data_IF_142851061552
#
_entry.id   IF_142851061552
#
_cell.length_a   1.000
_cell.length_b   1.000
_cell.length_c   1.000
_cell.angle_alpha   90.00
_cell.angle_beta   90.00
_cell.angle_gamma   90.00
#
_symmetry.space_group_name_H-M   'P 1'
#
loop_
_entity.id
_entity.type
_entity.pdbx_description
1 polymer ?
#
# COMPACT_ATOMS: atom_id res chain seq x y z
N UNK A 1 14.40 21.17 25.66
CA UNK A 1 13.78 20.91 23.79
C UNK A 1 14.78 19.73 23.19
N UNK A 2 16.09 19.49 23.14
CA UNK A 2 16.64 18.71 22.09
C UNK A 2 15.74 16.59 22.45
N UNK A 3 15.77 16.47 24.12
CA UNK A 3 15.16 14.82 23.78
C UNK A 3 13.97 15.30 23.51
N UNK A 4 13.09 15.93 23.57
CA UNK A 4 11.72 15.84 22.63
C UNK A 4 11.71 15.17 21.21
N UNK A 5 12.40 15.85 20.74
CA UNK A 5 12.67 15.99 18.71
C UNK A 5 13.13 14.35 18.78
N UNK A 6 14.19 13.90 19.78
CA UNK A 6 15.01 12.37 19.37
C UNK A 6 13.53 11.03 19.96
N UNK A 7 12.44 11.97 20.79
CA UNK A 7 11.32 10.54 20.85
C UNK A 7 10.43 10.82 19.81
N UNK A 8 10.15 11.86 19.30
CA UNK A 8 9.31 12.39 17.71
C UNK A 8 9.75 11.99 16.24
N UNK A 9 10.83 11.65 16.43
CA UNK A 9 11.67 11.31 15.14
C UNK A 9 13.11 10.69 15.61
N UNK A 10 13.05 9.05 14.97
CA UNK A 10 14.18 8.01 15.27
C UNK A 10 14.30 7.47 13.87
N UNK A 11 15.52 7.88 13.69
CA UNK A 11 16.00 7.07 12.32
C UNK A 11 15.42 5.80 12.43
N UNK A 12 16.22 5.05 13.59
CA UNK A 12 16.01 3.26 13.79
C UNK A 12 14.43 2.97 13.68
N UNK A 13 13.63 4.06 14.56
CA UNK A 13 11.95 3.84 13.78
C UNK A 13 11.35 3.63 12.77
N UNK A 14 11.99 5.06 11.67
CA UNK A 14 11.89 5.38 10.31
C UNK A 14 12.59 3.94 9.61
N UNK A 15 13.54 3.57 9.62
CA UNK A 15 14.25 2.07 8.95
C UNK A 15 13.29 0.94 9.42
N UNK A 16 12.60 0.68 10.30
CA UNK A 16 12.20 -0.32 10.91
C UNK A 16 10.87 0.11 10.14
N UNK A 17 10.02 0.76 9.75
CA UNK A 17 8.82 0.67 9.45
C UNK A 17 9.22 0.58 7.48
N UNK A 18 9.84 1.35 7.10
CA UNK A 18 10.83 1.32 5.99
C UNK A 18 10.69 -0.52 5.75
N UNK A 19 11.91 -0.88 6.63
CA UNK A 19 12.02 -2.49 6.28
C UNK A 19 10.41 -3.18 6.12
N UNK A 20 9.53 -3.17 6.97
CA UNK A 20 8.33 -3.54 7.08
C UNK A 20 7.38 -3.23 6.04
N UNK A 21 7.44 -2.20 5.58
CA UNK A 21 6.93 -2.17 4.45
C UNK A 21 7.37 -2.63 3.13
N UNK A 22 8.73 -2.43 2.99
CA UNK A 22 9.34 -3.49 1.40
C UNK A 22 9.03 -4.46 1.63
N UNK A 23 9.44 -5.58 3.07
CA UNK A 23 9.35 -6.92 3.62
C UNK A 23 7.79 -7.27 2.72
N UNK A 24 6.68 -6.29 2.94
CA UNK A 24 5.25 -6.64 2.53
C UNK A 24 4.90 -6.49 1.17
N UNK A 25 5.58 -5.86 0.22
CA UNK A 25 5.82 -5.06 -1.06
C UNK A 25 6.55 -6.43 -1.48
N UNK A 26 7.73 -7.05 -1.10
CA UNK A 26 7.97 -8.08 -1.69
C UNK A 26 7.60 -9.44 -1.96
N UNK A 27 6.85 -9.23 -0.38
CA UNK A 27 5.60 -10.49 -0.51
C UNK A 27 4.27 -10.72 -1.34
N UNK A 28 3.99 -9.46 -1.76
CA UNK A 28 2.56 -8.93 -2.48
C UNK A 28 3.54 -9.50 -4.11
N UNK A 29 5.00 -9.22 -4.26
CA UNK A 29 5.54 -9.50 -5.95
C UNK A 29 5.75 -11.19 -6.28
N UNK A 30 5.44 -11.94 -4.95
CA UNK A 30 5.88 -13.08 -4.97
C UNK A 30 4.20 -13.46 -5.94
N UNK A 31 4.61 -14.16 -7.27
CA UNK A 31 3.02 -14.31 -8.37
C UNK A 31 3.00 -16.03 -8.16
N UNK A 32 2.25 -16.19 -6.74
CA UNK A 32 1.21 -17.42 -6.40
C UNK A 32 0.27 -17.01 -5.46
N UNK A 33 -0.91 -17.52 -6.89
CA UNK A 33 -2.06 -17.86 -6.23
C UNK A 33 -2.93 -17.62 -7.70
N UNK A 34 -4.69 -17.67 -7.47
CA UNK A 34 -4.82 -17.71 -8.68
C UNK A 34 -5.24 -16.02 -9.09
N UNK A 35 -4.97 -16.07 -10.67
CA UNK A 35 -5.39 -15.00 -11.02
C UNK A 35 -6.59 -14.54 -11.57
N UNK A 36 -7.21 -13.61 -10.87
CA UNK A 36 -8.63 -13.21 -10.84
C UNK A 36 -8.37 -12.05 -11.48
N UNK A 37 -9.56 -11.76 -12.53
CA UNK A 37 -10.11 -10.59 -13.34
C UNK A 37 -10.63 -9.63 -13.19
N UNK A 38 -10.17 -8.10 -12.88
CA UNK A 38 -10.97 -7.09 -12.44
C UNK A 38 -11.71 -6.63 -13.39
N UNK A 39 -12.42 -5.45 -12.49
CA UNK A 39 -13.52 -4.87 -13.60
C UNK A 39 -12.62 -4.29 -14.53
N UNK A 40 -13.91 -4.78 -16.06
CA UNK A 40 -13.92 -4.26 -17.06
C UNK A 40 -12.73 -2.68 -17.44
N UNK A 41 -12.33 -2.25 -17.80
CA UNK A 41 -11.64 -0.89 -17.97
C UNK A 41 -12.37 -0.32 -19.44
N UNK A 42 -12.79 0.91 -19.58
CA UNK A 42 -13.17 1.90 -20.74
C UNK A 42 -12.50 1.39 -22.02
N UNK A 43 -11.03 0.61 -21.91
CA UNK A 43 -10.50 0.48 -23.10
C UNK A 43 -10.84 -1.34 -23.37
N UNK A 44 -12.22 -1.60 -22.76
CA UNK A 44 -12.26 -2.88 -22.87
C UNK A 44 -11.14 -4.05 -22.08
N UNK A 45 -10.13 -3.33 -21.73
CA UNK A 45 -8.63 -4.47 -21.10
C UNK A 45 -9.41 -4.53 -20.39
N UNK A 46 -9.17 -6.21 -19.69
CA UNK A 46 -9.30 -6.57 -18.18
C UNK A 46 -8.36 -6.52 -16.76
N UNK A 47 -7.81 -5.99 -16.08
CA UNK A 47 -6.94 -5.77 -14.96
C UNK A 47 -6.78 -7.33 -14.19
N UNK A 48 -5.87 -7.53 -14.57
CA UNK A 48 -5.46 -9.34 -14.15
C UNK A 48 -4.65 -8.73 -12.67
N UNK A 49 -5.49 -9.48 -11.53
CA UNK A 49 -4.74 -9.46 -9.87
C UNK A 49 -4.68 -10.57 -9.47
N UNK A 50 -3.58 -10.55 -9.58
CA UNK A 50 -2.77 -12.30 -8.70
C UNK A 50 -3.33 -11.88 -7.03
N UNK A 51 -4.36 -12.94 -6.71
CA UNK A 51 -4.89 -13.11 -5.16
C UNK A 51 -3.80 -13.87 -4.54
N UNK A 52 -3.04 -13.20 -3.93
CA UNK A 52 -2.09 -14.20 -2.70
C UNK A 52 -1.78 -13.65 -1.02
N UNK A 53 -3.16 -13.17 -1.12
CA UNK A 53 -3.09 -12.44 0.21
C UNK A 53 -3.03 -13.34 1.48
N UNK A 54 -3.37 -14.71 1.33
CA UNK A 54 -3.56 -15.62 2.12
C UNK A 54 -2.22 -16.27 2.40
N UNK A 55 -1.42 -16.29 1.04
CA UNK A 55 0.18 -16.42 1.49
C UNK A 55 0.98 -15.30 2.12
N UNK A 56 0.68 -14.37 1.64
CA UNK A 56 1.27 -13.14 2.20
C UNK A 56 1.09 -13.05 3.73
N UNK A 57 0.38 -13.49 4.65
CA UNK A 57 -0.23 -13.63 5.95
C UNK A 57 0.37 -14.28 6.83
N UNK A 58 0.56 -15.89 5.88
CA UNK A 58 1.30 -16.97 6.42
C UNK A 58 2.82 -16.98 6.52
N UNK A 59 3.31 -16.20 5.42
CA UNK A 59 4.84 -15.86 5.18
C UNK A 59 4.66 -14.48 6.36
N UNK A 60 4.34 -13.37 6.57
CA UNK A 60 4.62 -12.42 7.43
C UNK A 60 4.38 -13.06 9.11
N UNK A 61 3.51 -14.27 9.03
CA UNK A 61 3.23 -15.03 10.70
C UNK A 61 4.48 -15.77 10.99
N UNK A 62 5.08 -16.82 9.60
CA UNK A 62 6.31 -17.01 10.09
C UNK A 62 7.48 -16.09 10.43
N UNK A 63 7.74 -15.23 9.39
CA UNK A 63 8.35 -14.04 9.83
C UNK A 63 8.32 -13.75 11.16
N UNK A 64 7.30 -13.12 11.65
CA UNK A 64 7.11 -12.73 12.99
C UNK A 64 7.59 -14.28 14.05
N UNK A 65 7.10 -15.16 13.79
CA UNK A 65 8.24 -16.29 14.70
C UNK A 65 8.99 -16.47 14.67
N UNK A 66 9.69 -15.99 13.74
CA UNK A 66 11.19 -16.24 13.66
C UNK A 66 11.93 -14.92 14.08
N UNK A 67 11.42 -13.90 14.07
CA UNK A 67 12.19 -13.12 14.79
C UNK A 67 11.31 -13.13 16.44
N UNK A 68 10.36 -13.73 17.07
CA UNK A 68 9.93 -13.75 18.66
C UNK A 68 11.14 -15.14 18.69
N UNK A 69 11.80 -16.42 18.00
CA UNK A 69 12.56 -17.51 18.44
C UNK A 69 13.67 -16.47 18.17
N UNK A 70 14.57 -15.82 17.29
CA UNK A 70 15.68 -14.86 17.81
C UNK A 70 15.58 -14.04 18.25
N UNK A 71 14.66 -13.64 19.52
CA UNK A 71 14.52 -12.68 20.68
C UNK A 71 14.64 -11.42 20.41
N UNK A 72 14.27 -11.00 18.89
CA UNK A 72 14.69 -9.66 18.77
C UNK A 72 14.22 -8.78 19.64
N UNK A 73 14.45 -7.02 19.78
CA UNK A 73 13.81 -6.40 21.29
C UNK A 73 12.77 -5.67 20.58
N UNK A 74 11.54 -6.77 20.40
CA UNK A 74 10.27 -5.86 20.17
C UNK A 74 10.13 -4.62 21.19
N UNK A 75 10.33 -4.51 22.03
CA UNK A 75 10.49 -3.43 23.19
C UNK A 75 10.70 -2.47 22.28
N UNK A 76 11.93 -1.99 21.25
CA UNK A 76 11.90 -1.09 21.17
C UNK A 76 10.84 -0.14 20.14
N UNK A 77 9.73 -1.07 19.25
CA UNK A 77 8.77 -0.49 18.72
C UNK A 77 7.48 0.48 19.63
N UNK A 78 7.67 -0.74 21.28
CA UNK A 78 6.62 -0.44 22.08
C UNK A 78 7.14 1.08 23.03
N UNK A 79 8.38 1.09 23.34
CA UNK A 79 9.42 2.05 23.98
C UNK A 79 9.33 3.64 22.62
N UNK A 80 9.11 3.49 21.20
CA UNK A 80 9.27 4.49 20.40
C UNK A 80 8.28 4.32 19.60
N UNK A 81 7.04 4.29 20.42
CA UNK A 81 5.68 4.35 19.75
C UNK A 81 4.96 5.77 18.90
N UNK A 82 5.83 6.84 19.85
CA UNK A 82 5.88 8.42 19.18
C UNK A 82 6.44 8.49 17.78
N UNK A 83 7.86 8.12 17.38
CA UNK A 83 8.65 8.11 16.31
C UNK A 83 8.05 7.23 15.62
N UNK A 84 7.20 6.15 15.55
CA UNK A 84 6.78 5.19 14.76
C UNK A 84 5.19 5.67 13.99
N UNK A 85 4.48 6.23 14.80
CA UNK A 85 3.47 7.11 14.84
C UNK A 85 3.70 8.39 13.80
N UNK A 86 4.82 9.60 14.10
CA UNK A 86 5.28 10.24 12.66
C UNK A 86 5.83 10.00 11.62
N UNK A 87 6.41 9.13 12.06
CA UNK A 87 7.04 8.30 10.84
C UNK A 87 6.01 7.62 9.69
N UNK A 88 5.33 7.08 10.12
CA UNK A 88 3.63 6.80 9.58
C UNK A 88 2.80 7.90 8.83
N UNK A 89 2.87 8.84 9.57
CA UNK A 89 2.46 10.22 8.84
C UNK A 89 2.97 10.90 7.68
N UNK A 90 4.67 10.82 8.50
CA UNK A 90 4.83 11.43 7.38
C UNK A 90 5.13 10.87 5.71
N UNK A 91 5.45 9.10 6.17
CA UNK A 91 5.44 8.25 5.13
C UNK A 91 3.90 8.55 3.84
N UNK A 92 3.26 8.32 4.89
CA UNK A 92 1.73 8.48 3.89
C UNK A 92 1.32 9.85 3.58
N UNK A 93 1.63 11.18 3.93
CA UNK A 93 1.84 12.22 2.93
C UNK A 93 2.38 12.03 2.08
N UNK A 94 4.03 11.61 1.92
CA UNK A 94 4.80 11.54 0.88
C UNK A 94 4.72 10.77 0.08
N UNK A 95 3.57 9.43 0.65
CA UNK A 95 3.06 8.42 -0.66
C UNK A 95 1.74 8.95 -1.39
N UNK A 96 1.09 9.78 -0.63
CA UNK A 96 -0.14 10.75 -1.15
C UNK A 96 0.55 11.42 -2.27
N UNK A 97 1.72 12.16 -2.23
CA UNK A 97 1.94 13.19 -2.85
C UNK A 97 2.31 12.16 -4.16
N UNK A 98 3.08 11.32 -4.26
CA UNK A 98 3.75 9.93 -5.07
C UNK A 98 2.66 9.77 -5.87
N UNK A 99 0.85 9.22 -5.05
CA UNK A 99 0.74 8.69 -5.58
C UNK A 99 -0.33 9.53 -7.14
N UNK A 100 -0.83 11.45 -6.19
CA UNK A 100 -1.32 12.43 -6.88
C UNK A 100 -0.32 12.14 -7.97
N UNK A 101 1.13 12.50 -7.99
CA UNK A 101 1.86 12.83 -9.37
C UNK A 101 1.66 11.79 -10.52
N UNK A 102 1.65 10.29 -9.76
CA UNK A 102 1.67 9.47 -10.58
C UNK A 102 0.14 9.02 -11.33
N UNK A 103 -1.11 9.71 -10.61
CA UNK A 103 -2.36 9.74 -11.52
C UNK A 103 -2.54 11.00 -12.34
N UNK A 104 -1.33 11.36 -12.03
CA UNK A 104 -1.78 12.97 -13.15
C UNK A 104 -0.92 12.53 -14.30
N UNK A 105 0.33 11.46 -14.41
CA UNK A 105 0.91 11.00 -15.39
C UNK A 105 0.50 10.09 -16.26
N UNK A 106 -0.81 9.40 -15.38
CA UNK A 106 -1.27 7.81 -16.08
C UNK A 106 -2.28 8.68 -17.38
N UNK A 107 -1.98 7.37 -18.34
CA UNK A 107 -3.09 7.81 -19.57
C UNK A 107 -4.20 7.93 -19.38
N UNK A 108 -5.35 8.87 -20.11
CA UNK A 108 -7.24 9.07 -19.99
C UNK A 108 -7.42 7.52 -19.94
N UNK A 109 -6.81 6.58 -20.69
CA UNK A 109 -7.39 5.58 -21.22
C UNK A 109 -7.54 3.92 -19.74
N UNK A 110 -6.42 4.52 -18.77
CA UNK A 110 -6.09 3.52 -17.93
C UNK A 110 -6.63 4.04 -16.46
N UNK A 111 -7.15 5.01 -16.50
CA UNK A 111 -7.94 5.57 -15.29
C UNK A 111 -9.19 5.25 -14.97
N UNK A 112 -9.72 4.55 -14.06
CA UNK A 112 -10.92 3.93 -13.54
C UNK A 112 -12.04 4.78 -14.06
N UNK A 113 -12.85 4.23 -14.58
CA UNK A 113 -14.10 5.28 -14.87
C UNK A 113 -14.99 6.16 -13.63
N UNK A 114 -14.99 5.52 -12.18
CA UNK A 114 -15.50 6.32 -10.72
C UNK A 114 -14.32 7.78 -10.63
N UNK A 115 -13.00 7.27 -11.22
CA UNK A 115 -12.53 8.04 -10.02
C UNK A 115 -11.86 9.60 -11.16
N UNK A 116 -13.05 9.94 -12.14
CA UNK A 116 -13.11 11.40 -12.93
C UNK A 116 -13.64 12.15 -12.24
N UNK A 117 -13.51 12.71 -11.19
CA UNK A 117 -14.62 13.53 -10.37
C UNK A 117 -14.25 15.05 -11.19
N UNK A 118 -14.12 15.43 -12.45
CA UNK A 118 -13.99 16.80 -13.44
C UNK A 118 -14.58 16.53 -14.08
N UNK A 119 -15.84 15.38 -14.80
CA UNK A 119 -16.90 15.63 -15.41
C UNK A 119 -16.98 14.05 -15.65
N UNK A 120 -18.40 13.75 -14.71
CA UNK A 120 -19.16 12.39 -15.14
C UNK A 120 -20.55 13.37 -15.89
N UNK A 121 -20.34 13.64 -17.06
CA UNK A 121 -21.69 13.21 -17.55
C UNK A 121 -22.60 11.93 -17.88
N UNK A 122 -22.87 11.78 -16.61
CA UNK A 122 -23.96 10.69 -16.78
C UNK A 122 -24.74 10.39 -17.88
N UNK A 123 -24.95 10.18 -18.87
CA UNK A 123 -26.15 10.13 -19.57
C UNK A 123 -26.26 8.22 -19.50
N UNK A 124 -27.35 8.50 -18.52
CA UNK A 124 -27.77 7.09 -18.17
C UNK A 124 -29.28 6.79 -19.29
N UNK A 125 -29.14 6.61 -20.53
CA UNK A 125 -29.59 6.27 -21.51
C UNK A 125 -29.34 4.79 -21.92
N UNK A 126 -29.77 3.98 -20.96
CA UNK A 126 -29.68 2.44 -22.02
C UNK A 126 -30.54 2.42 -23.57
N UNK A 127 -29.58 2.66 -23.98
CA UNK A 127 -29.86 2.70 -25.62
C UNK A 127 -29.29 1.10 -25.51
N UNK A 128 -30.10 0.03 -25.24
CA UNK A 128 -30.16 -1.25 -26.40
C UNK A 128 -30.07 -1.38 -27.12
N UNK A 129 -28.67 -1.45 -28.00
CA UNK A 129 -29.46 -1.94 -29.66
C UNK A 129 -29.83 -2.88 -29.86
N UNK A 130 -31.12 -3.38 -30.28
CA UNK A 130 -31.90 -4.79 -30.53
C UNK A 130 -32.46 -5.38 -29.46
#
# INVERSE_FOLDING_TARGET
MRRRLEEIFDVYAFLLVIGWIVFQVLIYFIPVGRIVQGLPLRSGKRLKYYVNAFYALVLSLLFFGLLVYYEMPFDVVIKKYLAVITTCMVLSIVMSIALYVKAKRAPSSELAPSGNSGKQSHNCTLVDPN
#
